data_IF_311329344303
#
_entry.id   IF_311329344303
#
_cell.length_a   1.000
_cell.length_b   1.000
_cell.length_c   1.000
_cell.angle_alpha   90.00
_cell.angle_beta   90.00
_cell.angle_gamma   90.00
#
_symmetry.space_group_name_H-M   'P 1'
#
loop_
_entity.id
_entity.type
_entity.pdbx_description
1 polymer ?
#
# COMPACT_ATOMS: atom_id res chain seq x y z
N UNK A 1 -16.09 -15.68 0.70
CA UNK A 1 -16.07 -15.67 -0.81
C UNK A 1 -16.17 -16.92 -1.25
N UNK A 2 -16.79 -16.92 -2.02
CA UNK A 2 -16.74 -17.90 -2.89
C UNK A 2 -15.76 -18.63 -4.04
N UNK A 3 -15.30 -19.58 -4.17
CA UNK A 3 -13.87 -19.78 -5.03
C UNK A 3 -14.20 -19.66 -6.52
N UNK A 4 -15.91 -18.93 -7.04
CA UNK A 4 -16.12 -18.58 -8.03
C UNK A 4 -15.20 -17.49 -8.54
N UNK A 5 -14.73 -16.49 -7.74
CA UNK A 5 -14.00 -15.26 -8.02
C UNK A 5 -12.77 -15.21 -8.42
N UNK A 6 -11.79 -16.93 -7.79
CA UNK A 6 -10.49 -16.94 -8.30
C UNK A 6 -10.51 -18.04 -9.42
N UNK A 7 -11.10 -18.13 -10.23
CA UNK A 7 -11.05 -19.68 -11.39
C UNK A 7 -10.71 -18.78 -12.48
N UNK A 8 -10.64 -17.76 -12.78
CA UNK A 8 -10.20 -16.94 -14.45
C UNK A 8 -8.38 -17.21 -13.55
N UNK A 9 -7.88 -17.05 -12.44
CA UNK A 9 -6.43 -17.31 -12.59
C UNK A 9 -6.10 -18.43 -12.31
N UNK A 10 -7.03 -19.64 -12.06
CA UNK A 10 -6.18 -20.91 -12.02
C UNK A 10 -5.89 -21.65 -13.42
N UNK A 11 -6.38 -20.84 -14.37
CA UNK A 11 -6.44 -21.50 -15.60
C UNK A 11 -5.05 -21.88 -16.27
N UNK A 12 -3.93 -21.68 -15.47
CA UNK A 12 -2.41 -22.30 -15.61
C UNK A 12 -2.24 -23.84 -15.00
N UNK A 13 -3.37 -25.09 -15.02
CA UNK A 13 -3.25 -26.33 -14.77
C UNK A 13 -2.86 -27.29 -15.00
N UNK A 14 -1.67 -26.77 -15.91
CA UNK A 14 -0.56 -27.43 -15.92
C UNK A 14 0.90 -27.43 -15.04
N UNK A 15 0.75 -26.46 -14.39
CA UNK A 15 1.97 -25.90 -13.43
C UNK A 15 1.58 -25.67 -12.26
N UNK A 16 0.14 -25.35 -12.09
CA UNK A 16 -0.72 -25.57 -10.87
C UNK A 16 -0.65 -26.26 -9.51
N UNK A 17 -0.70 -27.59 -10.45
CA UNK A 17 -0.70 -29.13 -9.89
C UNK A 17 1.09 -29.28 -8.77
N UNK A 18 1.87 -28.82 -9.60
CA UNK A 18 3.54 -28.63 -9.40
C UNK A 18 3.90 -27.73 -7.97
N UNK A 19 3.13 -26.58 -8.30
CA UNK A 19 3.49 -25.19 -7.79
C UNK A 19 2.74 -25.66 -5.87
N UNK A 20 1.18 -26.19 -6.28
CA UNK A 20 0.51 -26.35 -5.01
C UNK A 20 0.74 -27.70 -4.18
N UNK A 21 1.53 -28.44 -4.71
CA UNK A 21 2.19 -29.33 -4.08
C UNK A 21 3.82 -29.14 -3.49
N UNK A 22 4.44 -27.95 -4.07
CA UNK A 22 5.55 -27.21 -3.58
C UNK A 22 5.59 -26.59 -2.63
N UNK A 23 4.45 -25.82 -2.64
CA UNK A 23 3.50 -24.98 -1.31
C UNK A 23 3.11 -25.79 -0.34
N UNK A 24 2.48 -26.93 -0.53
CA UNK A 24 2.00 -27.65 0.60
C UNK A 24 3.07 -28.18 1.06
N UNK A 25 4.08 -28.77 0.43
CA UNK A 25 5.63 -29.80 1.21
C UNK A 25 5.98 -28.62 2.30
N UNK A 26 6.23 -26.89 1.31
CA UNK A 26 7.04 -26.62 1.97
C UNK A 26 6.74 -26.06 3.53
N UNK A 27 5.31 -25.82 3.57
CA UNK A 27 4.28 -25.73 4.18
C UNK A 27 4.41 -26.73 5.58
N UNK A 28 4.55 -28.34 5.18
CA UNK A 28 4.40 -29.15 6.19
C UNK A 28 6.34 -29.14 6.50
N UNK A 29 7.42 -28.97 5.82
CA UNK A 29 8.45 -28.46 6.07
C UNK A 29 8.16 -27.56 7.24
N UNK A 30 8.16 -26.55 7.17
CA UNK A 30 7.68 -25.48 8.27
C UNK A 30 7.29 -25.78 9.23
N UNK A 31 6.80 -26.86 9.36
CA UNK A 31 5.82 -27.72 10.71
C UNK A 31 7.03 -28.50 11.19
N UNK A 32 8.07 -28.64 10.67
CA UNK A 32 9.26 -29.81 10.88
C UNK A 32 10.53 -29.03 11.20
N UNK A 33 10.94 -28.85 12.37
CA UNK A 33 12.18 -28.33 12.84
C UNK A 33 13.60 -28.50 12.29
N UNK A 34 14.44 -27.09 12.36
CA UNK A 34 16.25 -28.14 11.80
C UNK A 34 16.72 -26.50 11.97
N UNK A 35 18.12 -26.31 12.66
CA UNK A 35 18.73 -25.52 12.65
C UNK A 35 19.78 -25.92 11.81
N UNK A 36 21.01 -24.72 11.25
CA UNK A 36 22.46 -24.83 11.22
C UNK A 36 22.63 -23.84 9.92
N UNK A 37 23.87 -22.61 10.17
CA UNK A 37 24.27 -21.22 9.47
C UNK A 37 25.30 -22.26 8.39
N UNK A 38 25.19 -21.42 7.38
CA UNK A 38 26.43 -20.58 6.92
C UNK A 38 26.25 -20.45 5.13
N UNK A 39 27.18 -19.84 4.71
CA UNK A 39 27.17 -18.55 3.47
C UNK A 39 27.06 -18.76 2.52
N UNK A 40 27.42 -18.03 1.54
CA UNK A 40 26.86 -17.70 -0.11
C UNK A 40 27.09 -18.30 -1.34
N UNK A 41 26.45 -18.11 -2.15
CA UNK A 41 26.51 -16.55 -3.34
C UNK A 41 25.37 -16.05 -3.78
N UNK A 42 24.85 -15.68 -4.79
CA UNK A 42 23.62 -14.91 -5.60
C UNK A 42 24.18 -15.42 -7.08
N UNK A 43 22.87 -15.49 -7.56
CA UNK A 43 22.15 -15.63 -8.98
C UNK A 43 20.81 -15.85 -9.56
N UNK A 44 19.88 -15.39 -10.02
CA UNK A 44 18.88 -15.32 -10.67
C UNK A 44 17.86 -16.37 -10.64
N UNK A 45 16.39 -16.21 -10.17
CA UNK A 45 15.84 -17.16 -10.98
C UNK A 45 14.68 -18.00 -9.66
N UNK A 46 13.00 -16.88 -9.31
CA UNK A 46 11.72 -17.79 -9.16
C UNK A 46 12.92 -17.98 -7.63
N UNK A 47 11.54 -17.67 -6.27
CA UNK A 47 11.72 -18.05 -5.19
C UNK A 47 12.19 -19.65 -4.67
N UNK A 48 13.51 -19.72 -4.36
CA UNK A 48 13.88 -21.47 -3.49
C UNK A 48 13.29 -20.71 -2.54
N UNK A 49 11.96 -22.08 -2.23
CA UNK A 49 11.31 -22.33 -1.02
C UNK A 49 12.27 -22.48 0.26
N UNK A 50 13.11 -22.85 -0.43
CA UNK A 50 14.25 -23.50 0.57
C UNK A 50 15.19 -21.79 1.38
N UNK A 51 14.70 -20.18 0.76
CA UNK A 51 14.93 -19.50 1.47
C UNK A 51 13.88 -19.16 2.83
N UNK A 52 13.35 -19.57 3.39
CA UNK A 52 12.07 -19.28 4.17
C UNK A 52 12.30 -20.49 5.30
N UNK A 53 12.58 -19.99 6.52
CA UNK A 53 13.09 -20.63 7.34
C UNK A 53 11.90 -20.56 8.51
N UNK A 54 11.49 -21.61 9.05
CA UNK A 54 10.18 -21.57 10.61
C UNK A 54 11.10 -21.06 11.55
N UNK A 55 10.41 -20.48 12.02
CA UNK A 55 11.48 -19.92 13.53
C UNK A 55 9.92 -19.54 14.46
N UNK A 56 9.96 -19.93 15.68
CA UNK A 56 8.77 -20.82 16.39
C UNK A 56 7.23 -19.97 15.86
N UNK A 57 6.91 -21.05 14.81
CA UNK A 57 6.22 -21.08 14.05
C UNK A 57 5.21 -20.18 13.06
N UNK A 58 6.38 -19.07 12.97
CA UNK A 58 6.41 -18.37 11.72
C UNK A 58 7.04 -18.12 10.76
N UNK A 59 7.30 -17.79 9.48
CA UNK A 59 7.93 -18.31 8.10
C UNK A 59 8.50 -17.05 7.75
N UNK A 60 10.27 -17.12 7.91
CA UNK A 60 10.71 -15.68 7.71
C UNK A 60 11.68 -16.10 6.26
N UNK A 61 11.52 -15.04 5.45
CA UNK A 61 12.82 -14.84 4.47
C UNK A 61 14.03 -14.65 5.05
N UNK A 62 14.80 -15.32 5.04
CA UNK A 62 16.22 -15.12 5.14
C UNK A 62 16.93 -15.00 4.19
N UNK A 63 17.38 -13.92 3.41
CA UNK A 63 18.15 -13.64 1.90
C UNK A 63 19.60 -14.08 2.87
N UNK A 64 20.39 -14.59 1.48
CA UNK A 64 21.95 -14.71 1.57
C UNK A 64 22.63 -13.75 1.77
N UNK A 65 22.22 -12.72 2.78
CA UNK A 65 23.10 -11.67 3.12
C UNK A 65 22.99 -11.79 4.68
N UNK A 66 22.49 -12.32 5.11
CA UNK A 66 22.19 -12.24 6.93
C UNK A 66 21.51 -11.48 7.56
N UNK A 67 21.43 -10.45 6.32
CA UNK A 67 19.55 -9.45 6.92
C UNK A 67 18.48 -10.28 7.08
N UNK A 68 18.32 -10.56 8.50
CA UNK A 68 16.89 -10.94 8.98
C UNK A 68 16.07 -10.03 8.54
N UNK A 69 15.30 -9.82 7.54
CA UNK A 69 14.32 -8.71 6.92
C UNK A 69 12.94 -10.13 7.43
N UNK A 70 12.43 -10.06 8.68
CA UNK A 70 11.44 -10.60 8.59
C UNK A 70 9.37 -10.36 7.76
N UNK A 71 10.42 -10.37 6.19
CA UNK A 71 9.57 -10.49 5.24
C UNK A 71 8.38 -11.89 5.15
N UNK A 72 7.58 -11.67 5.58
CA UNK A 72 6.52 -13.13 5.47
C UNK A 72 6.66 -13.47 3.62
N UNK A 73 6.51 -14.14 3.00
CA UNK A 73 6.18 -14.70 1.31
C UNK A 73 5.06 -13.96 0.91
N UNK A 74 4.16 -13.59 1.26
CA UNK A 74 3.28 -12.33 0.96
C UNK A 74 3.74 -10.90 0.63
N UNK A 75 4.32 -10.46 1.58
CA UNK A 75 4.86 -9.08 1.29
C UNK A 75 6.09 -9.28 0.21
N UNK A 76 6.52 -10.17 -0.02
CA UNK A 76 7.66 -10.12 -0.61
C UNK A 76 7.46 -10.61 -2.28
N UNK A 77 6.11 -11.52 -2.62
CA UNK A 77 5.34 -11.70 -3.63
C UNK A 77 4.76 -10.47 -4.35
N UNK A 78 4.06 -9.71 -3.32
CA UNK A 78 3.53 -8.57 -3.12
C UNK A 78 4.46 -7.50 -3.92
N UNK A 79 5.33 -7.01 -3.66
CA UNK A 79 6.62 -6.14 -3.52
C UNK A 79 6.62 -6.11 -5.09
N UNK A 80 7.20 -7.99 -5.99
CA UNK A 80 7.77 -8.10 -6.27
C UNK A 80 7.14 -8.13 -8.24
N UNK A 81 5.61 -8.19 -7.58
CA UNK A 81 4.17 -8.53 -8.80
C UNK A 81 4.10 -9.47 -9.31
N UNK A 82 4.72 -11.41 -7.69
CA UNK A 82 4.32 -11.64 -8.22
C UNK A 82 2.34 -12.79 -8.01
N UNK A 83 1.79 -12.29 -9.08
CA UNK A 83 1.03 -12.96 -8.37
C UNK A 83 0.18 -14.53 -8.89
N UNK A 84 1.15 -14.99 -9.49
CA UNK A 84 0.90 -16.68 -9.07
C UNK A 84 1.44 -17.05 -7.47
N UNK A 85 2.01 -16.99 -6.76
CA UNK A 85 2.36 -16.71 -6.01
C UNK A 85 1.64 -16.09 -4.59
N UNK A 86 0.98 -14.55 -4.80
CA UNK A 86 0.16 -13.82 -4.04
C UNK A 86 -0.98 -14.84 -3.99
N UNK A 87 -1.53 -15.74 -4.99
CA UNK A 87 -3.14 -16.23 -5.75
C UNK A 87 -2.59 -17.43 -4.38
N UNK A 88 -1.98 -18.26 -4.94
CA UNK A 88 -1.83 -19.68 -3.72
C UNK A 88 -1.81 -19.23 -2.40
N UNK A 89 -0.85 -18.31 -1.82
CA UNK A 89 -0.94 -17.73 -0.32
C UNK A 89 -2.40 -17.24 0.18
N UNK A 90 -2.98 -16.87 -0.60
CA UNK A 90 -4.49 -16.51 -0.34
C UNK A 90 -5.23 -17.92 0.15
N UNK A 91 -5.18 -18.84 -1.39
CA UNK A 91 -5.81 -19.51 -1.58
C UNK A 91 -5.73 -20.50 0.02
N UNK A 92 -4.19 -21.06 0.04
CA UNK A 92 -3.78 -21.97 1.31
C UNK A 92 -4.30 -21.20 2.99
N UNK A 93 -5.16 -19.76 2.78
CA UNK A 93 -5.37 -19.40 4.01
C UNK A 93 -4.22 -19.39 5.50
N UNK A 94 -3.20 -20.07 4.89
CA UNK A 94 -2.09 -19.95 5.58
C UNK A 94 -1.79 -19.04 6.35
N UNK A 95 -1.79 -17.64 6.14
CA UNK A 95 -1.56 -16.39 6.96
C UNK A 95 -2.69 -15.22 6.84
N UNK A 96 -2.63 -14.58 7.93
CA UNK A 96 -3.20 -12.86 7.95
C UNK A 96 -3.13 -12.34 6.84
N UNK A 97 -3.86 -11.95 5.74
CA UNK A 97 -3.66 -10.72 4.41
C UNK A 97 -3.29 -9.73 4.94
N UNK A 98 -3.76 -9.30 6.16
CA UNK A 98 -3.73 -7.95 6.82
C UNK A 98 -2.62 -8.00 7.98
N UNK A 99 -1.44 -8.78 7.67
CA UNK A 99 -0.34 -8.99 9.07
C UNK A 99 0.54 -7.79 8.56
N UNK A 100 0.96 -7.39 9.89
CA UNK A 100 1.07 -6.33 10.38
C UNK A 100 2.91 -6.46 10.44
N UNK A 101 3.68 -7.77 10.55
CA UNK A 101 4.41 -8.21 11.10
C UNK A 101 6.04 -7.08 10.61
N UNK A 102 6.11 -6.55 9.51
CA UNK A 102 7.01 -5.78 9.98
C UNK A 102 6.80 -4.34 8.99
N UNK A 103 5.57 -3.85 9.70
CA UNK A 103 5.45 -2.01 9.45
C UNK A 103 4.66 -2.04 8.68
N UNK A 104 5.04 -2.55 7.09
CA UNK A 104 4.02 -2.09 6.53
C UNK A 104 3.03 -3.24 5.43
N UNK A 105 1.48 -3.51 5.30
CA UNK A 105 0.73 -4.30 4.80
C UNK A 105 1.49 -5.03 3.29
N UNK A 106 1.23 -6.11 2.88
CA UNK A 106 1.51 -6.86 1.41
C UNK A 106 0.58 -5.73 0.49
N UNK A 107 -0.37 -5.11 0.65
CA UNK A 107 -1.24 -4.34 0.04
C UNK A 107 -0.27 -2.91 -0.60
N UNK A 108 -0.17 -2.44 0.75
CA UNK A 108 1.13 -1.14 1.23
C UNK A 108 2.22 -1.31 0.03
N UNK A 109 3.14 -2.43 -0.08
CA UNK A 109 4.22 -2.85 -0.48
C UNK A 109 4.01 -3.10 -2.19
N UNK A 110 2.88 -3.62 -2.08
CA UNK A 110 2.63 -3.79 -3.57
C UNK A 110 2.24 -2.63 -4.81
N UNK A 111 1.37 -1.64 -3.82
CA UNK A 111 1.20 -0.28 -4.24
C UNK A 111 2.29 0.90 -4.54
N UNK A 112 3.49 0.83 -3.81
CA UNK A 112 4.64 1.14 -3.49
C UNK A 112 5.61 0.60 -5.13
N UNK A 113 5.36 -0.56 -5.22
CA UNK A 113 5.96 -0.86 -6.36
C UNK A 113 4.98 -0.70 -7.56
N UNK A 114 4.26 -0.23 -7.94
CA UNK A 114 2.97 0.08 -8.68
C UNK A 114 2.46 -1.50 -9.25
N UNK A 115 2.50 -2.36 -8.71
CA UNK A 115 2.00 -3.86 -9.15
C UNK A 115 0.53 -3.93 -8.73
N UNK A 116 -0.66 -3.24 -9.80
CA UNK A 116 -1.63 -3.00 -9.52
C UNK A 116 -2.50 -3.93 -9.48
N UNK A 117 -2.24 -5.28 -10.52
CA UNK A 117 -2.75 -6.32 -10.32
C UNK A 117 -2.66 -7.25 -9.36
N UNK A 118 -1.79 -7.15 -8.37
CA UNK A 118 -1.02 -7.73 -7.43
C UNK A 118 -2.08 -6.96 -6.11
N UNK A 119 -2.26 -5.61 -5.99
CA UNK A 119 -2.92 -5.11 -5.06
C UNK A 119 -4.66 -5.35 -5.36
N UNK A 120 -4.89 -5.13 -6.44
CA UNK A 120 -6.68 -5.57 -6.63
C UNK A 120 -6.57 -7.13 -5.98
N UNK A 121 -5.37 -7.95 -6.71
CA UNK A 121 -5.73 -9.45 -5.80
C UNK A 121 -5.85 -9.48 -4.27
N UNK A 122 -5.01 -8.70 -3.83
CA UNK A 122 -4.63 -8.48 -2.45
C UNK A 122 -5.99 -7.83 -1.73
N UNK A 123 -6.89 -6.98 -2.29
CA UNK A 123 -8.00 -6.19 -2.07
C UNK A 123 -9.07 -7.58 -2.14
N UNK A 124 -9.14 -8.15 -2.88
CA UNK A 124 -9.96 -9.21 -3.42
C UNK A 124 -9.93 -10.30 -2.15
N UNK A 125 -8.39 -10.85 -1.68
CA UNK A 125 -8.17 -11.54 -0.78
C UNK A 125 -8.71 -10.84 0.74
N UNK A 126 -9.45 -9.72 0.68
CA UNK A 126 -9.73 -9.34 2.25
C UNK A 126 -8.48 -8.29 2.56
N UNK A 127 -7.33 -7.70 1.54
CA UNK A 127 -6.58 -6.75 2.66
C UNK A 127 -6.95 -5.45 2.54
N UNK A 128 -6.91 -4.78 3.57
CA UNK A 128 -7.88 -3.90 4.06
C UNK A 128 -6.87 -2.52 4.13
N UNK A 129 -7.11 -1.41 3.69
CA UNK A 129 -5.71 -0.71 2.95
C UNK A 129 -5.82 0.45 4.20
N UNK A 130 -6.05 0.11 5.18
CA UNK A 130 -5.69 1.09 6.48
C UNK A 130 -4.87 0.08 7.82
N UNK A 131 -4.55 -0.57 7.00
CA UNK A 131 -3.37 -1.51 7.89
C UNK A 131 -1.61 -1.64 7.28
N UNK A 132 -1.27 -1.47 8.49
CA UNK A 132 0.47 -0.83 7.83
C UNK A 132 0.86 0.23 9.06
N UNK A 133 1.67 -0.11 9.90
CA UNK A 133 1.93 0.57 11.31
C UNK A 133 2.91 1.59 10.52
N UNK A 134 4.02 1.54 10.20
CA UNK A 134 4.85 3.00 9.39
C UNK A 134 3.93 3.39 8.61
N UNK A 135 3.23 2.95 7.86
CA UNK A 135 2.49 3.58 6.54
C UNK A 135 1.23 2.63 5.95
N UNK A 136 0.41 3.29 5.53
CA UNK A 136 -0.74 2.25 4.98
C UNK A 136 -0.74 2.31 3.21
N UNK A 137 -1.89 1.89 2.91
CA UNK A 137 -1.88 1.63 1.11
C UNK A 137 -2.18 2.90 1.12
N UNK A 138 -2.88 4.00 1.57
CA UNK A 138 -3.49 5.26 0.91
C UNK A 138 -2.08 6.21 0.95
N UNK A 139 -0.91 5.80 2.09
CA UNK A 139 0.12 6.76 1.90
C UNK A 139 1.14 6.04 0.80
N UNK A 140 1.03 5.03 0.53
CA UNK A 140 1.95 4.30 -1.00
C UNK A 140 1.25 5.06 -2.13
N UNK A 141 0.05 4.68 -1.80
CA UNK A 141 -0.77 5.64 -3.35
C UNK A 141 -0.43 6.80 -3.65
N UNK A 142 -0.30 7.55 -2.55
CA UNK A 142 0.10 8.80 -2.59
C UNK A 142 1.38 9.48 -3.03
N UNK A 143 2.77 8.43 -2.33
CA UNK A 143 3.67 8.75 -2.57
C UNK A 143 3.85 8.57 -4.17
N UNK A 144 3.00 7.55 -4.88
CA UNK A 144 2.91 7.57 -6.54
C UNK A 144 2.50 7.85 -7.25
N UNK A 145 1.20 8.49 -6.33
CA UNK A 145 0.34 9.30 -8.01
C UNK A 145 -0.64 8.61 -8.13
N UNK A 146 -0.82 7.13 -7.44
CA UNK A 146 -2.01 6.31 -8.02
C UNK A 146 -3.32 6.63 -7.62
N UNK A 147 -3.98 8.17 -8.72
CA UNK A 147 -5.15 8.61 -8.08
C UNK A 147 -6.18 7.76 -8.12
N UNK A 148 -6.47 6.94 -9.19
CA UNK A 148 -7.82 6.11 -8.67
C UNK A 148 -7.98 4.99 -7.70
N UNK A 149 -6.32 5.02 -7.13
CA UNK A 149 -6.49 3.49 -5.81
C UNK A 149 -6.93 4.49 -4.51
N UNK A 150 -6.04 6.45 -4.67
CA UNK A 150 -6.55 7.10 -4.05
C UNK A 150 -7.68 7.16 -3.37
N UNK A 151 -8.58 7.63 -4.62
CA UNK A 151 -10.58 7.65 -4.76
C UNK A 151 -10.83 6.05 -4.12
N UNK A 152 -10.49 5.11 -4.36
CA UNK A 152 -10.99 3.81 -4.02
C UNK A 152 -10.68 3.62 -2.24
N UNK A 153 -9.24 4.14 -2.06
CA UNK A 153 -9.63 3.68 -0.41
C UNK A 153 -10.60 4.94 0.19
N UNK A 154 -10.62 5.74 -0.19
CA UNK A 154 -11.12 7.23 0.44
C UNK A 154 -12.51 7.00 0.00
N UNK A 155 -13.40 6.06 -0.70
CA UNK A 155 -14.48 6.33 -1.63
C UNK A 155 -15.48 4.96 -1.15
N UNK A 156 -14.90 4.04 -0.73
CA UNK A 156 -15.06 2.77 -0.93
C UNK A 156 -14.67 1.90 0.50
N UNK A 157 -13.37 2.28 0.72
CA UNK A 157 -12.91 1.66 2.11
C UNK A 157 -12.51 2.72 3.16
N UNK A 158 -13.47 3.86 3.06
CA UNK A 158 -13.70 5.24 3.67
C UNK A 158 -12.26 5.02 4.64
N UNK A 159 -11.23 4.74 4.13
CA UNK A 159 -9.83 5.63 5.21
C UNK A 159 -9.54 6.97 5.04
N UNK A 160 -9.46 6.78 6.41
CA UNK A 160 -9.12 8.28 6.71
C UNK A 160 -8.11 9.24 5.53
N UNK A 161 -8.16 10.45 5.10
CA UNK A 161 -7.28 10.60 3.98
C UNK A 161 -6.34 11.85 4.75
N UNK A 162 -6.72 12.34 6.27
CA UNK A 162 -5.55 12.72 7.02
C UNK A 162 -5.24 11.71 7.57
N UNK A 163 -5.05 10.62 7.36
CA UNK A 163 -4.14 9.34 8.28
C UNK A 163 -2.75 9.75 8.09
N UNK A 164 -2.27 9.36 9.59
CA UNK A 164 -0.93 9.67 9.98
C UNK A 164 -0.01 8.20 9.87
N UNK A 165 1.31 8.17 9.52
CA UNK A 165 2.25 7.20 9.28
C UNK A 165 2.87 7.32 10.74
N UNK A 166 3.67 6.69 11.27
CA UNK A 166 4.42 6.58 12.65
C UNK A 166 4.85 7.95 12.72
N UNK A 167 5.65 8.68 12.01
CA UNK A 167 6.29 9.83 11.99
C UNK A 167 5.66 10.98 11.85
N UNK A 168 4.20 10.40 11.96
CA UNK A 168 2.95 11.92 11.82
C UNK A 168 2.80 12.12 10.46
N UNK A 169 3.69 11.81 9.25
CA UNK A 169 3.04 12.09 7.65
C UNK A 169 1.75 11.86 7.39
N UNK A 170 1.23 12.34 6.67
CA UNK A 170 0.27 12.24 6.26
C UNK A 170 0.25 11.99 4.25
N UNK A 171 -0.80 11.36 3.87
CA UNK A 171 -0.85 11.19 2.07
C UNK A 171 -0.28 12.46 1.66
N UNK A 172 -0.64 13.31 1.78
CA UNK A 172 -0.62 14.74 1.24
C UNK A 172 0.87 15.39 1.52
N UNK A 173 1.58 15.06 2.63
CA UNK A 173 2.91 14.78 2.80
C UNK A 173 3.70 13.79 1.84
N UNK A 174 3.26 12.60 1.47
CA UNK A 174 4.12 11.74 0.55
C UNK A 174 4.20 12.53 -0.76
N UNK A 175 2.74 12.68 -1.03
CA UNK A 175 2.87 13.38 -2.56
C UNK A 175 3.51 14.56 -2.67
N UNK A 176 4.09 15.44 -1.51
CA UNK A 176 4.88 16.58 -1.83
C UNK A 176 6.35 15.97 -2.39
N UNK A 177 6.00 14.83 -2.60
CA UNK A 177 7.99 13.66 -3.55
C UNK A 177 7.41 13.59 -4.45
N UNK A 178 6.62 13.79 -4.84
CA UNK A 178 6.11 13.46 -6.29
C UNK A 178 6.92 14.88 -7.65
N UNK A 179 7.52 14.41 -8.93
CA UNK A 179 7.23 16.04 -9.99
C UNK A 179 5.99 16.77 -9.53
N UNK A 180 6.41 18.14 -9.64
CA UNK A 180 5.87 19.44 -9.66
C UNK A 180 4.38 19.13 -10.14
N UNK A 181 4.33 18.54 -11.24
CA UNK A 181 2.73 18.51 -11.90
C UNK A 181 1.66 17.12 -11.32
N UNK A 182 2.71 15.73 -11.28
CA UNK A 182 2.04 15.01 -10.33
C UNK A 182 1.56 15.33 -8.88
N UNK A 183 2.34 16.11 -8.34
CA UNK A 183 2.20 16.35 -6.70
C UNK A 183 1.22 17.88 -6.65
N UNK A 184 0.89 18.59 -7.95
CA UNK A 184 0.17 19.28 -7.70
C UNK A 184 -1.69 18.97 -7.82
N UNK A 185 -1.37 17.70 -8.77
CA UNK A 185 -2.76 16.92 -9.23
C UNK A 185 -3.41 16.23 -7.91
N UNK A 186 -2.08 15.46 -7.57
CA UNK A 186 -2.30 14.60 -6.24
C UNK A 186 -2.83 15.28 -5.07
N UNK A 187 -2.41 16.02 -4.59
CA UNK A 187 -2.97 17.24 -3.79
C UNK A 187 -4.28 17.52 -3.50
N UNK A 188 -4.30 18.27 -4.85
CA UNK A 188 -5.51 18.69 -5.10
C UNK A 188 -6.81 18.19 -5.08
N UNK A 189 -6.36 16.39 -5.53
CA UNK A 189 -7.37 15.69 -5.37
C UNK A 189 -7.82 14.54 -3.79
N UNK A 190 -6.47 14.65 -3.19
CA UNK A 190 -6.79 14.94 -1.38
C UNK A 190 -7.23 15.82 -0.86
N UNK A 191 -6.92 17.04 -1.05
CA UNK A 191 -7.95 17.62 -0.55
C UNK A 191 -9.53 18.16 -1.05
N UNK A 192 -9.93 17.46 -2.35
CA UNK A 192 -11.19 17.38 -2.78
C UNK A 192 -12.01 15.93 -2.08
N UNK A 193 -10.74 15.39 -1.71
CA UNK A 193 -11.35 14.12 -0.63
C UNK A 193 -11.51 14.51 0.84
N UNK A 194 -11.39 15.70 0.81
CA UNK A 194 -11.73 16.18 2.46
C UNK A 194 -10.46 16.43 3.50
N UNK A 195 -9.20 16.38 2.56
CA UNK A 195 -7.69 16.46 3.34
C UNK A 195 -7.73 17.87 3.92
N UNK A 196 -7.11 17.94 5.33
CA UNK A 196 -7.45 18.95 5.76
C UNK A 196 -5.72 20.53 5.02
N UNK A 197 -6.05 21.29 4.94
CA UNK A 197 -4.89 22.06 3.77
C UNK A 197 -4.24 22.72 5.08
N UNK A 198 -4.57 23.03 6.18
CA UNK A 198 -3.45 23.72 7.38
C UNK A 198 -3.34 23.18 8.54
N UNK A 199 -3.74 21.46 8.04
CA UNK A 199 -2.61 20.43 8.74
C UNK A 199 -1.34 20.67 9.21
N UNK A 200 -1.00 20.34 10.16
CA UNK A 200 0.74 20.53 11.10
C UNK A 200 0.38 19.14 10.65
N UNK A 201 1.77 18.40 10.23
CA UNK A 201 2.20 17.28 9.65
C UNK A 201 3.93 16.98 10.22
N UNK A 202 4.04 15.87 10.77
CA UNK A 202 5.19 15.14 11.33
C UNK A 202 5.68 15.61 13.12
N UNK A 203 6.69 14.85 13.64
CA UNK A 203 6.97 15.29 14.59
C UNK A 203 7.18 16.96 14.90
N UNK A 204 7.71 17.85 14.17
CA UNK A 204 7.82 19.08 13.93
C UNK A 204 6.53 19.66 14.12
N UNK A 205 5.69 19.29 13.63
CA UNK A 205 4.58 20.47 13.12
C UNK A 205 4.49 21.13 12.04
N UNK A 206 4.69 20.74 10.93
CA UNK A 206 4.85 21.69 9.74
C UNK A 206 4.05 21.72 9.10
N UNK A 207 3.46 22.73 8.69
CA UNK A 207 2.45 22.84 7.45
C UNK A 207 2.74 22.46 6.40
N UNK A 208 1.88 22.22 5.45
CA UNK A 208 1.97 21.69 3.96
C UNK A 208 3.02 22.82 3.32
N UNK A 209 2.86 23.66 3.18
CA UNK A 209 3.57 25.16 2.41
C UNK A 209 4.87 25.27 3.58
N UNK A 210 5.11 24.84 4.49
CA UNK A 210 6.21 24.90 4.80
C UNK A 210 7.05 24.11 4.56
N UNK A 211 6.48 22.97 4.75
CA UNK A 211 7.24 21.37 4.36
C UNK A 211 7.78 21.59 2.86
N UNK A 212 6.61 21.84 1.67
CA UNK A 212 7.33 22.00 0.47
C UNK A 212 8.33 22.98 0.10
N UNK A 213 8.10 24.11 0.96
CA UNK A 213 9.63 24.64 0.87
C UNK A 213 10.74 24.31 1.40
N UNK A 214 10.92 23.90 2.45
CA UNK A 214 11.99 23.09 3.15
C UNK A 214 12.36 22.01 2.16
N UNK A 215 11.81 21.62 1.35
CA UNK A 215 11.88 20.39 0.21
C UNK A 215 12.68 21.06 -1.03
N UNK A 216 12.78 22.65 -0.92
CA UNK A 216 12.98 23.56 -2.24
C UNK A 216 11.92 24.02 -3.18
N UNK A 217 10.48 23.29 -3.33
CA UNK A 217 9.27 23.19 -4.19
C UNK A 217 8.71 24.58 -3.87
N UNK A 218 9.19 25.88 -4.09
CA UNK A 218 8.78 27.36 -4.09
C UNK A 218 7.44 27.28 -4.61
N UNK A 219 7.05 26.91 -5.89
CA UNK A 219 5.92 27.06 -6.69
C UNK A 219 4.76 26.46 -5.83
N UNK A 220 4.65 25.08 -5.77
CA UNK A 220 3.98 24.72 -4.59
C UNK A 220 3.87 25.34 -3.29
N UNK A 221 4.52 25.56 -3.22
CA UNK A 221 4.90 25.81 -1.24
C UNK A 221 3.66 27.25 -1.90
N UNK A 222 4.20 28.25 -2.28
CA UNK A 222 3.14 29.08 -2.71
C UNK A 222 1.80 28.96 -2.98
N UNK A 223 1.42 27.94 -3.99
CA UNK A 223 0.53 27.27 -4.18
C UNK A 223 -0.34 27.01 -2.73
N UNK A 224 -0.04 26.58 -2.10
CA UNK A 224 -0.58 25.72 -1.05
C UNK A 224 -1.07 26.81 0.31
N UNK A 225 0.38 28.17 0.36
CA UNK A 225 -0.25 28.75 1.27
C UNK A 225 -1.24 30.05 0.99
N UNK A 226 -0.78 30.20 -0.46
CA UNK A 226 -2.75 31.14 -0.77
C UNK A 226 -3.81 29.95 -0.90
N UNK A 227 -3.63 28.81 -1.00
CA UNK A 227 -5.13 27.77 -1.21
C UNK A 227 -5.23 27.79 -2.32
N UNK A 228 -4.49 28.03 -3.45
CA UNK A 228 -5.06 27.81 -4.64
C UNK A 228 -4.92 26.59 -5.29
N UNK A 229 -4.91 25.34 -4.27
CA UNK A 229 -5.47 23.94 -4.71
C UNK A 229 -6.17 23.36 -3.99
N UNK A 230 -7.39 24.44 -2.88
CA UNK A 230 -8.39 24.04 -2.40
C UNK A 230 -9.38 24.47 -3.16
N UNK A 231 -10.38 23.85 -3.64
CA UNK A 231 -11.88 23.83 -4.78
C UNK A 231 -12.90 24.38 -3.56
N UNK A 232 -12.81 25.70 -4.12
CA UNK A 232 -13.68 26.93 -3.38
C UNK A 232 -14.94 26.48 -3.52
N UNK A 233 -15.94 25.55 -3.12
CA UNK A 233 -17.28 26.08 -3.34
C UNK A 233 -17.91 26.94 -2.54
N UNK A 234 -17.73 28.21 -2.98
CA UNK A 234 -18.41 28.93 -2.89
C UNK A 234 -19.15 29.96 -3.76
N UNK A 235 -20.02 29.25 -4.30
CA UNK A 235 -20.81 29.55 -4.93
C UNK A 235 -22.67 29.61 -4.92
N UNK A 236 -22.83 29.46 -3.97
CA UNK A 236 -24.49 29.44 -3.38
C UNK A 236 -24.99 30.67 -3.53
N UNK A 237 -25.13 31.22 -5.22
CA UNK A 237 -26.33 31.86 -5.40
C UNK A 237 -27.11 32.38 -4.40
N UNK A 238 -27.18 33.80 -3.55
CA UNK A 238 -28.79 34.05 -3.11
C UNK A 238 -29.25 34.70 -3.86
N UNK A 239 -29.87 33.76 -5.31
CA UNK A 239 -31.19 34.29 -5.89
C UNK A 239 -32.70 34.17 -5.66
N UNK A 240 -32.59 35.33 -4.47
CA UNK A 240 -34.00 34.91 -3.77
C UNK A 240 -34.20 35.96 -4.21
N UNK A 241 -35.53 35.70 -5.27
CA UNK A 241 -36.20 36.49 -6.11
C UNK A 241 -37.75 35.89 -6.09
N UNK A 242 -38.95 36.52 -5.53
CA UNK A 242 -39.99 36.31 -6.06
C UNK A 242 -40.83 35.41 -4.71
N UNK A 243 -41.46 35.77 -3.58
CA UNK A 243 -42.43 36.35 -2.89
C UNK A 243 -43.41 37.54 -2.99
N UNK A 244 -43.95 37.97 -3.42
CA UNK A 244 -45.33 39.00 -3.14
C UNK A 244 -46.80 38.29 -3.12
N UNK A 245 -47.62 38.06 -2.40
CA UNK A 245 -49.18 38.38 -2.43
C UNK A 245 -49.09 39.83 -1.67
N UNK A 246 -49.98 40.67 -2.30
CA UNK A 246 -51.22 41.05 -2.27
C UNK A 246 -51.67 42.50 -2.52
#
# INVERSE_FOLDING_TARGET
>A
MSFRCMLPYINLLGQSEFIVDSAQAFIDDCRGTSNVVEKKTFLSGIFPLEDFRPFNGKVFYVTNHETRLDVTPMHNAAMRGRMDVVALLLMLKAHNVNDDHQEASALSLALYSRNLDVAELLLDGGAQPSCGFLFNALHAAAKRGLKDQIKLFVNHYRVDVDTQDKDGATPVAYALQLPEDQARETIRLLFELGAKPEREVGKYAWTYSALAKAMGRRKLAVELATGALETTEEASDDGSSCTMPF
#
